data_IF_682754714288
#
_entry.id   IF_682754714288
#
_cell.length_a   1.000
_cell.length_b   1.000
_cell.length_c   1.000
_cell.angle_alpha   90.00
_cell.angle_beta   90.00
_cell.angle_gamma   90.00
#
_symmetry.space_group_name_H-M   'P 1'
#
loop_
_entity.id
_entity.type
_entity.pdbx_description
1 polymer ?
#
# COMPACT_ATOMS: atom_id res chain seq x y z
N UNK A 1 -2.70 27.09 -21.23
CA UNK A 1 -3.80 25.89 -21.04
C UNK A 1 -3.15 25.13 -19.75
N UNK A 2 -3.12 25.33 -18.65
CA UNK A 2 -2.68 25.03 -17.32
C UNK A 2 -3.58 23.68 -17.54
N UNK A 3 -2.66 22.93 -18.00
CA UNK A 3 -2.70 20.93 -18.08
C UNK A 3 -2.82 20.77 -16.39
N UNK A 4 -4.09 20.10 -16.35
CA UNK A 4 -4.47 19.53 -15.06
C UNK A 4 -3.60 18.91 -13.93
N UNK A 5 -3.08 19.91 -12.98
CA UNK A 5 -2.01 19.04 -12.43
C UNK A 5 -2.54 17.77 -11.11
N UNK A 6 -3.83 17.42 -11.32
CA UNK A 6 -4.39 16.22 -10.41
C UNK A 6 -3.85 15.05 -10.95
N UNK A 7 -2.82 14.96 -9.97
CA UNK A 7 -2.62 12.58 -9.69
C UNK A 7 -3.52 11.95 -9.68
N UNK A 8 -3.06 10.83 -10.49
CA UNK A 8 -3.66 10.20 -10.52
C UNK A 8 -4.40 9.35 -8.72
N UNK A 9 -3.61 9.40 -8.04
CA UNK A 9 -4.43 9.64 -6.69
C UNK A 9 -5.35 10.23 -6.12
N UNK A 10 -5.00 11.81 -6.41
CA UNK A 10 -6.38 12.74 -6.06
C UNK A 10 -7.31 12.43 -7.06
N UNK A 11 -7.57 11.76 -8.36
CA UNK A 11 -9.09 11.73 -8.58
C UNK A 11 -9.45 10.72 -8.21
N UNK A 12 -8.71 9.56 -7.74
CA UNK A 12 -9.56 8.33 -7.13
C UNK A 12 -9.79 8.32 -6.03
N UNK A 13 -8.91 9.38 -4.89
CA UNK A 13 -9.42 9.05 -3.49
C UNK A 13 -10.03 10.75 -2.89
N UNK A 14 -11.46 11.41 -2.99
CA UNK A 14 -11.91 12.52 -2.72
C UNK A 14 -11.61 12.86 -1.62
N UNK A 15 -11.49 12.57 -0.16
CA UNK A 15 -10.74 13.28 0.81
C UNK A 15 -9.41 13.62 1.63
N UNK A 16 -8.50 12.61 0.23
CA UNK A 16 -7.08 12.25 -0.04
C UNK A 16 -6.28 14.09 0.33
N UNK A 17 -6.36 14.93 -0.21
CA UNK A 17 -6.37 15.94 -0.18
C UNK A 17 -6.11 16.81 1.47
N UNK A 18 -7.20 17.21 1.42
CA UNK A 18 -7.80 17.36 3.04
C UNK A 18 -6.92 16.26 4.21
N UNK A 19 -7.04 15.72 4.15
CA UNK A 19 -6.53 14.70 5.39
C UNK A 19 -5.16 14.64 5.17
N UNK A 20 -4.57 14.99 3.98
CA UNK A 20 -2.95 15.01 3.33
C UNK A 20 -2.46 16.81 4.04
N UNK A 21 -3.47 17.20 3.85
CA UNK A 21 -2.99 18.99 4.36
C UNK A 21 -3.19 19.29 5.87
N UNK A 22 -3.90 18.23 6.27
CA UNK A 22 -4.44 18.41 8.07
C UNK A 22 -2.69 17.42 7.97
N UNK A 23 -2.26 16.69 7.44
CA UNK A 23 -0.77 15.97 8.14
C UNK A 23 -0.06 17.03 7.83
N UNK A 24 0.13 17.36 6.58
CA UNK A 24 1.09 18.48 6.52
C UNK A 24 1.68 19.87 7.26
N UNK A 25 0.19 19.94 7.67
CA UNK A 25 0.31 20.92 9.06
C UNK A 25 0.94 20.74 10.30
N UNK A 26 0.53 19.68 10.81
CA UNK A 26 1.62 18.79 11.69
C UNK A 26 2.96 18.64 11.84
N UNK A 27 3.57 18.43 10.20
CA UNK A 27 4.36 19.00 10.17
C UNK A 27 5.11 20.37 10.06
N UNK A 28 4.72 21.37 9.73
CA UNK A 28 4.73 22.79 9.77
C UNK A 28 6.21 23.15 10.55
N UNK A 29 7.43 23.67 9.47
CA UNK A 29 8.59 24.24 10.39
C UNK A 29 9.69 23.20 9.76
N UNK A 30 9.26 21.74 9.37
CA UNK A 30 10.10 20.82 9.05
C UNK A 30 9.86 20.97 7.49
N UNK A 31 11.22 20.99 6.93
CA UNK A 31 11.54 21.82 5.30
C UNK A 31 11.57 19.88 5.16
N UNK A 32 10.72 19.05 4.33
CA UNK A 32 10.63 18.07 3.72
C UNK A 32 11.29 17.85 2.19
N UNK A 33 11.76 17.04 1.84
CA UNK A 33 12.08 17.28 0.42
C UNK A 33 12.13 15.24 0.29
N UNK A 34 12.42 14.49 1.41
CA UNK A 34 12.53 13.05 1.03
C UNK A 34 11.45 12.31 0.91
N UNK A 35 11.11 11.11 0.85
CA UNK A 35 9.74 10.37 1.54
C UNK A 35 10.29 9.12 1.41
N UNK A 36 9.92 8.15 2.56
CA UNK A 36 9.91 6.83 2.94
C UNK A 36 8.36 6.38 2.69
N UNK A 37 7.91 5.77 1.68
CA UNK A 37 6.54 4.82 1.70
C UNK A 37 7.31 3.13 2.52
N UNK A 38 6.65 2.99 3.38
CA UNK A 38 6.59 1.18 4.42
C UNK A 38 5.02 0.95 3.86
N UNK A 39 5.08 -0.44 3.69
CA UNK A 39 4.11 -1.18 3.17
C UNK A 39 4.17 -2.65 3.93
N UNK A 40 2.51 -3.03 4.21
CA UNK A 40 2.80 -4.79 4.73
C UNK A 40 1.15 -5.01 3.64
N UNK A 41 0.63 -6.11 3.89
CA UNK A 41 -0.23 -6.72 3.03
C UNK A 41 -0.39 -8.17 3.77
N UNK A 42 -1.95 -8.07 3.87
CA UNK A 42 -2.80 -9.78 3.96
C UNK A 42 -3.92 -9.71 3.01
N UNK A 43 -3.05 -10.99 2.12
CA UNK A 43 -3.48 -11.37 0.93
C UNK A 43 -3.85 -12.74 0.96
N UNK A 44 -4.97 -13.07 0.06
CA UNK A 44 -5.58 -14.49 0.31
C UNK A 44 -5.66 -16.07 1.51
N UNK A 45 -5.62 -14.99 2.85
CA UNK A 45 -6.21 -15.62 3.63
C UNK A 45 -7.84 -16.52 3.66
N UNK A 46 -8.20 -17.36 3.83
CA UNK A 46 -9.78 -17.43 3.42
C UNK A 46 -10.65 -16.96 4.61
N UNK A 47 -9.74 -16.76 5.58
CA UNK A 47 -10.82 -16.10 7.34
C UNK A 47 -10.55 -14.66 6.86
N UNK A 48 -9.48 -13.60 6.26
CA UNK A 48 -9.41 -12.66 6.55
C UNK A 48 -9.91 -11.87 5.36
N UNK A 49 -10.29 -10.33 5.19
CA UNK A 49 -10.33 -9.31 4.19
C UNK A 49 -8.91 -9.33 3.58
N UNK A 50 -8.57 -9.19 2.05
CA UNK A 50 -7.60 -9.00 1.49
C UNK A 50 -7.14 -7.46 1.14
N UNK A 51 -5.88 -7.00 2.45
CA UNK A 51 -5.75 -5.61 2.76
C UNK A 51 -4.16 -5.05 2.39
N UNK A 52 -4.30 -3.97 1.91
CA UNK A 52 -2.70 -3.33 1.42
C UNK A 52 -2.56 -1.99 2.29
N UNK A 53 -1.80 -2.04 3.30
CA UNK A 53 -1.60 -0.71 3.82
C UNK A 53 0.07 -0.12 3.58
N UNK A 54 -0.29 1.14 3.25
CA UNK A 54 0.68 2.08 3.17
C UNK A 54 0.97 3.18 4.13
N UNK A 55 2.16 3.54 4.44
CA UNK A 55 2.79 4.38 5.43
C UNK A 55 4.16 5.58 5.01
N UNK A 56 3.11 6.81 5.02
CA UNK A 56 4.55 7.90 4.53
C UNK A 56 4.86 8.48 5.38
N UNK A 57 6.11 8.52 5.40
CA UNK A 57 6.87 8.76 6.39
C UNK A 57 8.01 9.53 5.75
N UNK A 58 8.37 11.31 6.47
CA UNK A 58 9.30 12.15 6.09
C UNK A 58 10.88 11.18 6.32
N UNK A 59 11.53 11.40 5.13
CA UNK A 59 13.05 10.75 5.76
C UNK A 59 14.16 11.94 6.51
N UNK A 60 13.74 13.15 6.38
CA UNK A 60 14.66 13.97 6.62
C UNK A 60 14.37 13.90 8.44
N UNK A 61 13.22 13.39 8.92
CA UNK A 61 12.96 13.12 10.56
C UNK A 61 13.47 11.70 10.97
N UNK A 62 14.32 10.64 10.08
CA UNK A 62 14.14 8.77 10.03
C UNK A 62 14.64 8.75 11.56
N UNK A 63 16.02 9.68 11.96
CA UNK A 63 16.64 9.07 13.14
C UNK A 63 15.17 9.15 14.16
N UNK A 64 14.56 10.53 14.03
CA UNK A 64 13.96 10.04 15.35
C UNK A 64 12.48 9.63 15.35
N UNK A 65 12.18 9.59 14.00
CA UNK A 65 11.02 8.57 13.75
C UNK A 65 11.54 7.15 14.07
N UNK A 66 12.63 6.78 13.76
CA UNK A 66 12.88 5.03 13.82
C UNK A 66 13.22 5.03 15.44
N UNK A 67 13.91 5.67 16.00
CA UNK A 67 13.82 5.73 17.46
C UNK A 67 12.82 5.87 18.48
N UNK A 68 11.54 6.98 18.07
CA UNK A 68 10.09 6.68 18.49
C UNK A 68 9.64 5.42 18.50
N UNK A 69 9.04 4.76 17.20
CA UNK A 69 8.81 3.39 16.54
C UNK A 69 9.56 2.24 18.04
N UNK A 70 11.13 2.47 17.70
CA UNK A 70 11.62 1.20 18.44
C UNK A 70 11.22 1.58 20.18
N UNK A 71 10.86 2.58 20.32
CA UNK A 71 10.33 2.51 21.94
C UNK A 71 9.33 2.86 22.12
N UNK A 72 8.41 2.93 20.99
CA UNK A 72 6.52 2.98 21.71
C UNK A 72 6.17 1.69 20.81
N UNK A 73 6.38 1.30 19.64
CA UNK A 73 6.17 -0.29 19.16
C UNK A 73 6.39 -1.46 19.32
N UNK A 74 5.84 -2.82 19.96
CA UNK A 74 6.27 -3.79 19.72
C UNK A 74 7.00 -3.97 18.31
N UNK A 75 8.03 -4.91 18.48
CA UNK A 75 8.91 -5.17 17.91
C UNK A 75 8.12 -6.56 16.85
N UNK A 76 7.00 -7.30 17.64
CA UNK A 76 6.34 -8.48 17.09
C UNK A 76 5.18 -8.44 17.34
N UNK A 77 4.08 -8.11 16.82
CA UNK A 77 2.82 -7.86 16.92
C UNK A 77 2.26 -9.12 17.18
N UNK A 78 2.44 -10.18 16.24
CA UNK A 78 1.87 -11.62 16.50
C UNK A 78 2.29 -11.97 18.06
N UNK A 79 3.03 -11.61 18.55
CA UNK A 79 2.99 -11.93 19.98
C UNK A 79 2.07 -10.98 21.26
N UNK A 80 1.57 -9.68 20.74
CA UNK A 80 1.22 -8.87 21.37
C UNK A 80 -0.41 -9.50 21.52
N UNK A 81 -0.97 -9.86 22.95
CA UNK A 81 -2.35 -9.71 23.25
C UNK A 81 -2.79 -8.62 23.65
N UNK A 82 -2.57 -7.59 23.83
CA UNK A 82 -3.51 -6.23 23.90
C UNK A 82 -2.26 -5.00 23.87
N UNK A 83 -2.67 -3.82 23.26
CA UNK A 83 -1.74 -2.73 22.90
C UNK A 83 -1.85 -1.98 24.55
N UNK A 84 -0.36 -1.41 24.53
CA UNK A 84 -0.60 -0.58 25.80
C UNK A 84 -1.25 1.01 25.55
N UNK A 85 -1.84 1.58 26.79
CA UNK A 85 -1.78 3.27 26.14
C UNK A 85 -0.85 3.49 25.73
N UNK A 86 0.77 3.12 26.11
CA UNK A 86 1.37 3.88 25.32
C UNK A 86 1.89 3.94 23.88
N UNK A 87 1.48 2.71 23.45
CA UNK A 87 1.31 2.20 22.24
C UNK A 87 0.51 3.04 20.98
N UNK A 88 -1.09 2.71 21.91
CA UNK A 88 -2.22 3.38 21.16
C UNK A 88 -1.96 4.58 21.06
N UNK A 89 -1.41 5.51 22.39
CA UNK A 89 -0.76 7.00 22.45
C UNK A 89 -0.11 7.53 21.26
N UNK A 90 0.94 6.72 21.09
CA UNK A 90 1.96 6.68 19.56
C UNK A 90 1.58 6.92 18.54
N UNK A 91 0.57 5.65 18.18
CA UNK A 91 -0.21 5.31 16.77
C UNK A 91 -1.29 6.84 16.49
N UNK A 92 -2.20 7.23 17.97
CA UNK A 92 -3.23 8.00 17.78
C UNK A 92 -2.08 9.44 17.50
N UNK A 93 -1.22 9.75 18.50
CA UNK A 93 -0.44 11.38 18.48
C UNK A 93 0.71 11.61 17.61
N UNK A 94 1.37 10.03 16.78
CA UNK A 94 2.69 10.79 16.20
C UNK A 94 2.07 11.67 14.98
N UNK A 95 2.87 12.39 14.74
CA UNK A 95 3.06 13.14 13.34
C UNK A 95 3.81 13.10 12.20
N UNK A 96 4.65 12.10 12.57
CA UNK A 96 5.06 11.63 11.25
C UNK A 96 5.21 10.68 10.65
N UNK A 97 3.80 10.17 10.55
CA UNK A 97 2.89 9.41 9.37
C UNK A 97 1.90 9.58 8.96
N UNK A 98 1.71 9.14 7.65
CA UNK A 98 0.37 9.26 6.64
C UNK A 98 0.19 8.22 6.22
N UNK A 99 -1.00 7.30 6.78
CA UNK A 99 -1.13 6.14 6.22
C UNK A 99 -2.44 5.63 5.27
N UNK A 100 -2.23 4.63 4.64
CA UNK A 100 -3.30 4.74 3.58
C UNK A 100 -3.52 3.35 3.45
N UNK A 101 -4.95 2.82 3.37
CA UNK A 101 -4.86 1.38 3.61
C UNK A 101 -6.08 0.90 2.52
N UNK A 102 -6.21 0.11 2.19
CA UNK A 102 -6.96 -0.68 0.95
C UNK A 102 -7.64 -2.14 1.43
N UNK A 103 -8.86 -1.90 1.63
CA UNK A 103 -9.69 -2.91 1.72
C UNK A 103 -10.26 -3.34 0.24
N UNK A 104 -9.90 -4.55 -0.27
CA UNK A 104 -9.87 -5.16 -1.70
C UNK A 104 -10.87 -6.29 -2.28
N UNK A 105 -11.38 -6.09 -2.39
CA UNK A 105 -12.61 -7.12 -3.22
C UNK A 105 -12.28 -7.13 -4.77
N UNK A 106 -12.30 -8.80 -4.79
CA UNK A 106 -12.22 -9.18 -6.28
C UNK A 106 -10.79 -8.79 -6.92
N UNK A 107 -10.07 -8.73 -6.30
CA UNK A 107 -8.65 -8.47 -6.96
C UNK A 107 -7.98 -9.09 -8.15
N UNK A 108 -8.68 -10.37 -8.20
CA UNK A 108 -8.70 -11.34 -9.64
C UNK A 108 -9.11 -10.65 -10.66
N UNK A 109 -9.63 -9.92 -10.93
CA UNK A 109 -9.93 -8.68 -12.22
C UNK A 109 -8.81 -7.20 -12.31
N UNK A 110 -8.16 -7.07 -10.70
CA UNK A 110 -6.92 -6.21 -11.42
C UNK A 110 -6.09 -6.31 -12.60
N UNK A 111 -5.84 -7.43 -12.75
CA UNK A 111 -4.77 -7.62 -13.31
C UNK A 111 -5.24 -8.50 -14.81
N UNK A 112 -4.81 -7.72 -16.19
CA UNK A 112 -5.59 -8.44 -17.33
C UNK A 112 -3.61 -8.53 -17.56
N UNK A 113 -3.69 -9.92 -18.25
CA UNK A 113 -2.64 -10.32 -18.70
C UNK A 113 -2.48 -10.17 -20.00
N UNK A 114 -3.01 -9.87 -21.29
CA UNK A 114 -2.72 -8.98 -22.74
C UNK A 114 -2.19 -7.88 -22.14
N UNK A 115 -2.62 -7.29 -21.56
CA UNK A 115 -2.57 -5.66 -21.26
C UNK A 115 -1.25 -5.54 -20.32
N UNK A 116 -1.13 -6.08 -19.63
CA UNK A 116 0.53 -6.44 -19.03
C UNK A 116 1.41 -6.78 -20.13
N UNK A 117 1.36 -7.88 -20.45
CA UNK A 117 2.14 -8.22 -21.54
C UNK A 117 2.73 -7.18 -22.35
N UNK A 118 1.72 -6.19 -22.62
CA UNK A 118 1.87 -5.16 -23.79
C UNK A 118 3.08 -4.39 -23.30
N UNK A 119 2.35 -3.81 -22.50
CA UNK A 119 3.38 -3.14 -21.41
C UNK A 119 4.67 -3.00 -21.04
N UNK A 120 5.08 -4.37 -20.81
CA UNK A 120 5.92 -5.16 -19.99
C UNK A 120 7.03 -5.26 -21.19
N UNK A 121 6.48 -5.61 -22.49
CA UNK A 121 6.91 -5.89 -24.03
C UNK A 121 7.55 -4.66 -24.47
N UNK A 122 6.62 -3.27 -24.22
CA UNK A 122 7.23 -2.22 -25.07
C UNK A 122 8.09 -1.20 -24.13
N UNK A 123 8.30 -1.79 -22.95
CA UNK A 123 8.81 -1.80 -21.44
C UNK A 123 10.65 -1.97 -22.37
N UNK A 124 10.65 -3.15 -22.39
CA UNK A 124 11.62 -4.39 -22.92
C UNK A 124 12.17 -3.65 -24.23
N UNK A 125 11.31 -3.38 -25.29
CA UNK A 125 11.85 -2.34 -26.23
C UNK A 125 12.73 -0.89 -26.36
N UNK A 126 12.15 -0.47 -25.17
CA UNK A 126 12.12 0.91 -24.23
C UNK A 126 13.75 1.28 -23.87
N UNK A 127 14.13 -0.21 -23.38
CA UNK A 127 15.59 -0.49 -22.35
C UNK A 127 16.68 -0.45 -23.74
N UNK A 128 16.21 -1.64 -24.70
CA UNK A 128 17.14 -2.18 -25.80
C UNK A 128 17.14 -0.69 -26.33
N UNK A 129 16.61 0.17 -27.00
CA UNK A 129 16.70 1.47 -27.72
C UNK A 129 17.34 2.47 -26.91
N UNK A 130 17.10 2.60 -25.46
CA UNK A 130 17.76 3.59 -24.70
C UNK A 130 18.87 3.83 -24.67
N UNK A 131 19.85 5.23 -24.77
CA UNK A 131 21.11 4.69 -24.64
C UNK A 131 21.59 5.13 -23.12
N UNK A 132 21.07 3.97 -22.33
CA UNK A 132 21.23 3.45 -21.16
C UNK A 132 22.69 2.84 -20.80
N UNK A 133 23.49 3.42 -19.94
CA UNK A 133 24.92 2.65 -19.70
C UNK A 133 24.44 1.00 -19.14
N UNK A 134 24.85 0.47 -20.13
CA UNK A 134 24.33 -1.13 -20.36
C UNK A 134 25.79 -1.58 -19.50
N UNK A 135 26.60 -0.98 -18.33
CA UNK A 135 27.11 -1.69 -17.40
C UNK A 135 26.84 -1.31 -16.09
N UNK A 136 25.15 -0.84 -15.92
CA UNK A 136 24.99 -0.77 -14.65
C UNK A 136 23.97 -2.21 -14.61
N UNK A 137 24.59 -2.70 -13.28
CA UNK A 137 24.24 -3.58 -13.00
C UNK A 137 22.59 -3.67 -12.22
N UNK A 138 22.55 -2.54 -11.55
CA UNK A 138 21.02 -2.59 -11.65
C UNK A 138 19.55 -2.65 -12.63
N UNK A 139 20.32 -2.17 -14.25
CA UNK A 139 19.85 -1.82 -15.19
C UNK A 139 19.66 -3.20 -15.73
N UNK A 140 20.78 -4.09 -15.83
CA UNK A 140 20.70 -5.28 -16.31
C UNK A 140 19.59 -6.11 -15.58
N UNK A 141 19.96 -6.21 -13.78
CA UNK A 141 18.72 -6.58 -13.27
C UNK A 141 17.39 -6.52 -13.65
N UNK A 142 16.91 -5.51 -13.46
CA UNK A 142 15.54 -5.45 -14.11
C UNK A 142 15.06 -5.56 -15.59
N UNK A 143 15.90 -5.35 -16.38
CA UNK A 143 15.53 -5.51 -17.98
C UNK A 143 15.72 -7.58 -17.80
N UNK A 144 16.44 -8.12 -16.83
CA UNK A 144 16.39 -9.82 -16.63
C UNK A 144 15.00 -10.10 -15.98
N UNK A 145 14.47 -9.57 -15.14
CA UNK A 145 13.33 -9.51 -14.44
C UNK A 145 12.25 -9.43 -15.41
N UNK A 146 12.25 -7.67 -16.21
CA UNK A 146 11.20 -7.82 -17.03
C UNK A 146 10.91 -9.30 -18.04
N UNK A 147 12.29 -9.52 -18.97
CA UNK A 147 12.08 -10.72 -19.34
C UNK A 147 12.03 -11.93 -18.50
N UNK A 148 11.88 -12.41 -17.52
CA UNK A 148 11.50 -13.09 -16.61
C UNK A 148 10.04 -12.92 -16.77
N UNK A 149 9.00 -12.34 -16.29
CA UNK A 149 7.78 -11.82 -15.96
C UNK A 149 7.34 -12.42 -17.51
N UNK A 150 7.55 -11.44 -18.68
CA UNK A 150 6.84 -11.89 -19.76
C UNK A 150 7.26 -13.04 -20.52
N UNK A 151 8.02 -13.99 -20.16
CA UNK A 151 8.63 -15.49 -20.14
C UNK A 151 7.26 -16.27 -19.01
N UNK A 152 7.01 -15.85 -17.78
CA UNK A 152 5.87 -16.65 -17.02
C UNK A 152 4.82 -16.37 -17.56
N UNK A 153 4.24 -14.89 -18.10
CA UNK A 153 3.24 -14.47 -18.28
C UNK A 153 2.70 -15.88 -19.79
N UNK A 154 3.58 -15.86 -20.47
CA UNK A 154 3.50 -16.72 -21.84
C UNK A 154 3.47 -18.90 -21.32
N UNK A 155 3.30 -18.83 -20.42
CA UNK A 155 3.77 -19.82 -19.48
C UNK A 155 2.24 -20.29 -19.47
N UNK A 156 1.45 -21.72 -20.07
CA UNK A 156 0.48 -21.82 -19.74
C UNK A 156 -0.47 -22.19 -18.08
N UNK A 157 0.58 -21.89 -17.57
CA UNK A 157 0.17 -22.42 -15.62
C UNK A 157 0.66 -21.00 -14.89
N UNK A 158 0.52 -20.27 -14.99
CA UNK A 158 0.69 -18.80 -14.13
C UNK A 158 -0.32 -18.35 -13.11
N UNK A 159 0.35 -18.19 -11.77
CA UNK A 159 -0.87 -17.82 -10.60
C UNK A 159 -1.25 -16.47 -11.24
N UNK A 160 -2.59 -16.50 -11.73
CA UNK A 160 -3.07 -14.94 -11.69
C UNK A 160 -3.30 -14.25 -9.98
N UNK A 161 -3.70 -14.99 -9.33
CA UNK A 161 -4.01 -14.42 -7.93
C UNK A 161 -2.64 -13.89 -7.60
N UNK A 162 -1.40 -14.14 -7.48
CA UNK A 162 -0.35 -13.32 -7.27
C UNK A 162 0.17 -12.59 -8.28
N UNK A 163 -0.27 -12.46 -9.56
CA UNK A 163 0.54 -11.05 -10.49
C UNK A 163 -0.74 -10.10 -10.12
N UNK A 164 -2.11 -10.51 -9.71
CA UNK A 164 -3.01 -9.77 -9.29
C UNK A 164 -2.79 -8.87 -8.00
N UNK A 165 -2.23 -9.45 -7.04
CA UNK A 165 -1.59 -8.59 -6.02
C UNK A 165 -0.39 -8.17 -6.05
N UNK A 166 0.65 -8.70 -6.79
CA UNK A 166 1.70 -8.15 -7.07
C UNK A 166 1.44 -6.42 -7.80
N UNK A 167 0.92 -6.77 -9.19
CA UNK A 167 0.07 -5.89 -9.67
C UNK A 167 -0.49 -4.43 -9.38
N UNK A 168 -0.81 -4.97 -7.88
CA UNK A 168 -1.89 -4.24 -7.81
C UNK A 168 -1.07 -2.99 -6.84
N UNK A 169 -0.40 -3.88 -5.62
CA UNK A 169 0.72 -3.12 -5.29
C UNK A 169 1.85 -2.32 -5.68
N UNK A 170 2.64 -2.71 -7.03
CA UNK A 170 3.39 -2.08 -7.78
C UNK A 170 2.69 -0.84 -8.69
N UNK A 171 1.32 -0.57 -8.75
CA UNK A 171 0.49 0.53 -9.05
C UNK A 171 0.49 1.47 -7.82
N UNK A 172 -0.57 0.87 -7.35
CA UNK A 172 -0.67 2.02 -5.73
C UNK A 172 0.55 2.45 -5.35
N UNK A 173 1.48 1.46 -5.15
CA UNK A 173 3.20 2.41 -4.90
C UNK A 173 3.86 3.87 -5.70
N UNK A 174 3.54 3.71 -7.14
CA UNK A 174 4.07 4.04 -7.97
C UNK A 174 3.11 5.65 -7.97
N UNK A 175 1.97 4.93 -7.26
CA UNK A 175 0.85 6.22 -7.84
C UNK A 175 1.23 7.19 -6.26
N UNK A 176 1.40 6.65 -5.32
CA UNK A 176 1.78 7.32 -4.11
C UNK A 176 3.22 8.31 -4.42
N UNK A 177 3.97 7.59 -5.11
CA UNK A 177 5.28 8.10 -5.96
C UNK A 177 5.14 9.07 -6.87
N UNK A 178 4.15 9.35 -7.85
CA UNK A 178 3.73 10.48 -8.66
C UNK A 178 3.31 11.42 -7.71
N UNK A 179 2.41 10.86 -6.37
CA UNK A 179 1.86 11.93 -5.78
C UNK A 179 3.08 12.93 -4.88
N UNK A 180 4.16 12.16 -4.37
CA UNK A 180 4.78 13.06 -3.58
C UNK A 180 5.53 13.57 -4.68
N UNK A 181 5.98 13.27 -6.00
CA UNK A 181 6.94 13.78 -6.55
C UNK A 181 6.13 15.48 -7.19
N UNK A 182 5.13 15.20 -7.77
CA UNK A 182 4.44 16.50 -8.52
C UNK A 182 3.96 17.30 -7.33
N UNK A 183 3.47 17.10 -6.54
CA UNK A 183 2.73 17.48 -4.95
C UNK A 183 3.37 18.07 -4.26
N UNK A 184 4.63 17.39 -3.82
CA UNK A 184 5.19 17.61 -2.50
C UNK A 184 6.85 18.29 -2.82
N UNK A 185 6.97 17.89 -4.40
CA UNK A 185 8.05 17.92 -4.93
C UNK A 185 9.29 17.35 -4.52
N UNK A 186 8.97 16.03 -4.16
CA UNK A 186 9.59 15.05 -3.44
C UNK A 186 11.11 14.99 -4.44
N UNK A 187 12.25 14.60 -3.78
CA UNK A 187 13.28 14.38 -4.89
C UNK A 187 14.15 12.95 -4.36
N UNK A 188 14.52 12.43 -3.22
CA UNK A 188 14.63 11.00 -3.01
C UNK A 188 12.99 10.44 -2.11
N UNK A 189 12.52 9.20 -3.14
CA UNK A 189 11.76 8.05 -2.74
C UNK A 189 12.53 6.98 -2.52
N UNK A 190 11.62 6.77 -1.35
CA UNK A 190 12.41 5.35 -0.62
C UNK A 190 11.11 4.20 -0.10
N UNK A 191 11.08 3.08 -0.43
CA UNK A 191 10.13 2.02 -0.42
C UNK A 191 10.83 1.28 0.14
N UNK A 192 9.74 0.98 0.93
CA UNK A 192 10.61 -0.66 2.47
C UNK A 192 9.03 -1.50 2.44
N UNK A 193 9.17 -2.53 1.66
CA UNK A 193 8.10 -3.48 2.02
C UNK A 193 8.11 -4.32 2.57
N UNK A 194 7.62 -5.32 3.32
CA UNK A 194 7.19 -6.52 4.28
C UNK A 194 7.88 -7.61 3.39
N UNK A 195 8.04 -8.43 3.93
CA UNK A 195 9.44 -9.63 3.03
C UNK A 195 8.56 -10.48 2.55
N UNK A 196 7.49 -10.70 2.58
CA UNK A 196 6.02 -11.75 2.39
C UNK A 196 6.18 -12.33 1.19
N UNK A 197 5.65 -13.28 1.35
CA UNK A 197 5.34 -14.10 -0.25
C UNK A 197 5.35 -13.26 -2.03
N UNK A 198 4.66 -11.71 -1.51
CA UNK A 198 4.24 -11.45 -2.81
C UNK A 198 5.92 -10.57 -3.09
N UNK A 199 6.72 -10.28 -1.73
CA UNK A 199 7.80 -9.05 -2.36
C UNK A 199 8.62 -9.68 -3.00
N UNK A 200 8.66 -11.37 -2.09
CA UNK A 200 9.78 -12.36 -3.18
C UNK A 200 9.24 -13.08 -4.58
N UNK A 201 8.35 -12.60 -4.86
CA UNK A 201 7.86 -13.70 -5.84
C UNK A 201 8.34 -13.07 -6.82
N UNK A 202 8.64 -14.28 -7.74
CA UNK A 202 9.94 -13.80 -9.13
C UNK A 202 10.83 -12.94 -8.76
N UNK A 203 11.63 -13.39 -7.85
CA UNK A 203 12.68 -12.43 -7.17
C UNK A 203 12.92 -11.26 -7.50
N UNK A 204 11.36 -10.24 -6.54
CA UNK A 204 11.16 -9.50 -6.56
C UNK A 204 10.69 -8.16 -7.53
N UNK A 205 10.37 -8.93 -8.13
CA UNK A 205 10.06 -8.50 -9.76
C UNK A 205 8.90 -7.26 -9.94
N UNK A 206 7.95 -7.14 -8.22
CA UNK A 206 7.26 -6.01 -8.03
C UNK A 206 8.34 -4.35 -8.03
N UNK A 207 9.46 -4.83 -7.39
CA UNK A 207 10.52 -3.73 -7.46
C UNK A 207 10.72 -3.13 -8.87
N UNK A 208 10.63 -3.67 -9.83
CA UNK A 208 10.73 -3.58 -11.33
C UNK A 208 9.97 -2.88 -11.84
N UNK A 209 8.59 -3.59 -11.60
CA UNK A 209 7.48 -2.70 -12.18
C UNK A 209 7.33 -1.38 -11.00
N UNK A 210 7.31 -0.78 -10.55
CA UNK A 210 7.48 0.34 -10.05
C UNK A 210 8.00 1.70 -10.77
N UNK A 211 8.92 1.63 -10.93
CA UNK A 211 9.82 2.95 -11.72
C UNK A 211 8.81 2.41 -13.00
N UNK A 212 8.71 1.09 -13.36
CA UNK A 212 7.56 1.22 -15.03
C UNK A 212 6.52 2.01 -14.98
N UNK A 213 5.99 1.72 -13.94
CA UNK A 213 4.33 2.21 -14.25
C UNK A 213 4.87 3.76 -13.47
N UNK A 214 5.91 4.57 -13.13
CA UNK A 214 6.15 5.51 -12.12
C UNK A 214 6.51 6.37 -13.90
N UNK A 215 6.99 5.63 -14.51
CA UNK A 215 7.87 6.63 -15.18
C UNK A 215 6.31 6.60 -16.22
N UNK A 216 5.76 5.85 -16.97
CA UNK A 216 4.33 5.78 -17.34
C UNK A 216 3.27 7.41 -16.92
N UNK A 217 2.92 6.97 -15.67
CA UNK A 217 2.69 8.42 -14.76
C UNK A 217 2.98 9.94 -14.75
N UNK A 218 4.24 9.81 -14.81
CA UNK A 218 4.83 11.32 -15.00
C UNK A 218 5.08 11.66 -16.10
N UNK A 219 5.28 10.71 -17.54
CA UNK A 219 5.38 11.10 -19.00
C UNK A 219 6.01 12.65 -18.83
N UNK A 220 7.62 12.66 -18.06
CA UNK A 220 8.38 13.39 -18.40
C UNK A 220 7.94 14.56 -17.89
N UNK A 221 6.92 14.80 -16.22
CA UNK A 221 6.35 15.90 -15.87
C UNK A 221 7.55 16.48 -14.85
N UNK A 222 8.05 15.21 -14.56
CA UNK A 222 9.42 15.74 -13.41
C UNK A 222 10.77 15.15 -13.75
N UNK A 223 11.72 15.94 -13.51
CA UNK A 223 12.93 16.00 -13.83
C UNK A 223 13.59 15.80 -12.57
N UNK A 224 14.39 15.05 -12.41
CA UNK A 224 15.77 15.13 -11.15
C UNK A 224 15.30 14.46 -10.36
N UNK A 225 15.02 12.72 -10.09
CA UNK A 225 14.01 12.74 -8.99
C UNK A 225 15.40 11.41 -8.83
N UNK A 226 15.22 10.86 -7.34
CA UNK A 226 15.85 9.22 -6.75
C UNK A 226 15.15 8.46 -6.09
N UNK A 227 14.79 6.92 -6.69
CA UNK A 227 14.07 6.14 -6.13
C UNK A 227 14.74 4.89 -5.53
N UNK A 228 14.85 5.07 -4.60
CA UNK A 228 15.39 3.54 -3.75
C UNK A 228 14.80 2.57 -3.42
N UNK A 229 14.90 1.45 -3.99
CA UNK A 229 13.86 0.16 -4.06
C UNK A 229 15.22 -0.79 -3.67
N UNK A 230 14.37 -2.29 -2.96
CA UNK A 230 15.36 -3.43 -2.66
C UNK A 230 15.91 -3.72 -4.17
N UNK A 231 16.88 -4.12 -4.56
CA UNK A 231 17.32 -5.01 -5.24
C UNK A 231 17.73 -6.44 -5.21
N UNK A 232 17.54 -7.12 -3.87
CA UNK A 232 17.18 -8.27 -3.33
C UNK A 232 16.80 -8.19 -2.62
N UNK A 233 15.68 -9.53 -2.30
CA UNK A 233 14.82 -9.78 -1.11
C UNK A 233 15.26 -11.02 -0.81
N UNK A 234 16.12 -10.83 -0.18
CA UNK A 234 17.04 -12.56 1.00
C UNK A 234 15.95 -12.56 1.95
N UNK A 235 15.46 -13.51 2.29
CA UNK A 235 14.95 -14.00 3.33
C UNK A 235 16.05 -14.10 4.33
N UNK A 236 16.41 -12.95 5.12
CA UNK A 236 18.09 -13.32 5.90
C UNK A 236 17.07 -12.84 7.37
N UNK A 237 17.86 -13.37 8.44
CA UNK A 237 17.28 -12.69 9.38
C UNK A 237 18.09 -11.84 10.49
N UNK A 238 18.66 -11.12 9.44
CA UNK A 238 18.97 -9.42 9.55
C UNK A 238 18.00 -8.35 9.56
N UNK A 239 18.00 -7.53 10.70
CA UNK A 239 17.35 -6.56 10.70
C UNK A 239 18.04 -5.69 9.33
N UNK A 240 16.86 -4.85 8.93
CA UNK A 240 17.67 -4.07 7.74
C UNK A 240 16.90 -2.60 8.49
N UNK A 241 18.05 -1.53 8.25
CA UNK A 241 17.73 -0.37 8.65
C UNK A 241 16.31 0.38 8.79
N UNK A 242 15.78 0.08 7.86
CA UNK A 242 13.97 0.53 7.78
C UNK A 242 12.84 -0.78 8.29
N UNK A 243 13.47 -1.76 8.58
CA UNK A 243 12.27 -2.56 8.84
C UNK A 243 11.20 -2.24 9.82
N UNK A 244 12.16 -1.17 10.82
CA UNK A 244 11.58 -0.26 11.80
C UNK A 244 10.00 0.19 11.29
N UNK A 245 10.41 0.97 10.22
CA UNK A 245 8.81 1.64 9.68
C UNK A 245 8.01 0.74 8.92
N UNK A 246 7.91 -0.61 8.93
CA UNK A 246 6.98 -1.58 8.69
C UNK A 246 6.10 -2.03 9.66
N UNK A 247 6.61 -1.69 10.87
CA UNK A 247 5.63 -2.01 12.33
C UNK A 247 4.44 -0.89 12.34
N UNK A 248 4.23 0.16 11.70
CA UNK A 248 2.96 0.56 11.36
C UNK A 248 2.12 0.53 10.63
N UNK A 249 2.05 0.11 9.17
CA UNK A 249 1.41 -0.38 8.51
C UNK A 249 1.13 -1.97 8.79
N UNK A 250 2.02 -2.81 9.03
CA UNK A 250 1.45 -4.06 10.15
C UNK A 250 0.53 -3.97 10.91
N UNK A 251 0.82 -3.19 11.84
CA UNK A 251 -0.30 -3.07 13.11
C UNK A 251 -1.54 -2.75 12.36
N UNK A 252 -1.70 -1.86 11.36
CA UNK A 252 -3.40 -1.44 10.59
C UNK A 252 -3.57 -2.22 10.04
N UNK A 253 -2.53 -3.09 9.16
CA UNK A 253 -3.26 -4.49 7.74
C UNK A 253 -3.39 -5.31 8.67
N UNK A 254 -2.83 -5.92 10.40
CA UNK A 254 -3.18 -6.56 10.88
C UNK A 254 -5.20 -6.52 11.67
N UNK A 255 -5.23 -5.24 12.23
CA UNK A 255 -6.53 -4.70 12.42
C UNK A 255 -7.87 -4.65 11.04
N UNK A 256 -7.14 -3.81 9.50
CA UNK A 256 -7.85 -3.65 8.66
C UNK A 256 -8.12 -5.30 8.16
N UNK A 257 -7.18 -6.45 8.10
CA UNK A 257 -7.89 -7.63 7.45
C UNK A 257 -8.83 -8.15 8.64
N UNK A 258 -8.52 -8.32 9.93
CA UNK A 258 -9.03 -9.08 10.83
C UNK A 258 -10.90 -7.99 11.30
N UNK A 259 -11.15 -7.30 10.06
CA UNK A 259 -13.04 -6.72 9.99
C UNK A 259 -13.56 -7.96 9.75
N UNK A 260 -14.60 -8.17 10.23
CA UNK A 260 -15.74 -8.75 10.19
C UNK A 260 -16.98 -8.54 9.76
N UNK A 261 -18.03 -8.15 8.87
CA UNK A 261 -19.49 -8.02 8.72
C UNK A 261 -20.26 -8.61 9.82
N UNK A 262 -21.16 -7.81 10.38
CA UNK A 262 -22.10 -8.23 11.50
C UNK A 262 -23.25 -7.56 10.97
N UNK A 263 -24.83 -7.70 11.68
CA UNK A 263 -25.92 -7.35 11.08
C UNK A 263 -25.82 -5.76 11.28
N UNK A 264 -24.86 -4.98 11.98
CA UNK A 264 -24.87 -3.74 12.66
C UNK A 264 -23.80 -2.68 11.64
N UNK A 265 -23.49 -3.55 11.02
CA UNK A 265 -21.59 -3.11 10.11
C UNK A 265 -20.63 -4.23 10.34
N UNK A 266 -19.19 -3.29 10.21
CA UNK A 266 -18.07 -3.92 10.47
C UNK A 266 -17.24 -4.29 11.91
N UNK A 267 -16.63 -4.99 12.20
CA UNK A 267 -16.21 -5.18 13.67
C UNK A 267 -14.82 -5.51 13.38
N UNK A 268 -14.04 -5.82 14.62
CA UNK A 268 -13.02 -6.91 15.03
C UNK A 268 -13.42 -8.13 15.73
N UNK A 269 -12.71 -8.99 15.29
CA UNK A 269 -13.02 -10.36 16.64
C UNK A 269 -11.84 -10.34 17.50
N UNK A 270 -10.85 -9.95 17.22
CA UNK A 270 -9.67 -9.79 18.49
C UNK A 270 -9.35 -8.29 18.96
N UNK A 271 -9.94 -8.95 20.30
CA UNK A 271 -9.89 -7.79 21.47
C UNK A 271 -9.14 -6.64 21.05
N UNK A 272 -7.48 -7.07 20.94
CA UNK A 272 -6.23 -6.20 20.76
C UNK A 272 -6.66 -4.70 19.49
N UNK A 273 -7.33 -5.80 18.41
CA UNK A 273 -7.23 -4.97 17.42
C UNK A 273 -8.82 -4.06 17.37
N UNK A 274 -9.79 -4.19 18.35
CA UNK A 274 -10.92 -3.49 18.47
C UNK A 274 -10.48 -2.00 19.25
N UNK A 275 -9.47 -1.95 20.07
CA UNK A 275 -8.51 -1.20 20.44
C UNK A 275 -7.74 -0.20 19.49
N UNK A 276 -7.20 -0.63 19.13
CA UNK A 276 -6.83 -0.25 17.20
C UNK A 276 -8.00 0.72 16.76
N UNK A 277 -8.93 -0.26 16.36
CA UNK A 277 -9.99 0.46 15.40
C UNK A 277 -10.74 1.32 16.15
N UNK A 278 -11.15 1.46 16.90
CA UNK A 278 -11.26 2.67 18.10
C UNK A 278 -10.72 3.85 18.63
N UNK A 279 -9.68 3.69 18.88
CA UNK A 279 -8.53 4.35 19.43
C UNK A 279 -7.87 5.28 18.16
N UNK A 280 -7.64 4.14 17.52
CA UNK A 280 -7.16 4.46 16.12
C UNK A 280 -7.30 5.27 14.69
N UNK A 281 -8.04 4.06 14.44
CA UNK A 281 -8.73 4.11 12.82
C UNK A 281 -9.98 5.63 13.08
N UNK A 282 -11.09 5.49 14.08
CA UNK A 282 -11.92 6.59 14.12
C UNK A 282 -11.49 7.87 14.24
N UNK A 283 -11.89 8.34 13.31
CA UNK A 283 -11.90 10.03 13.03
C UNK A 283 -10.25 10.38 13.27
N UNK A 284 -9.36 10.07 12.76
CA UNK A 284 -7.83 9.86 12.65
C UNK A 284 -7.44 10.82 11.16
N UNK A 285 -7.16 11.93 10.89
CA UNK A 285 -6.79 12.97 10.06
C UNK A 285 -5.94 12.49 9.46
N UNK A 286 -4.62 11.29 9.73
CA UNK A 286 -3.78 10.99 9.04
C UNK A 286 -4.04 9.41 8.55
N UNK A 287 -4.95 9.23 8.80
CA UNK A 287 -5.39 7.88 7.94
C UNK A 287 -6.41 7.70 7.10
N UNK A 288 -6.23 7.23 5.96
CA UNK A 288 -7.04 7.07 5.16
C UNK A 288 -7.67 5.54 4.93
N UNK A 289 -8.72 5.41 4.94
CA UNK A 289 -9.08 3.66 4.68
C UNK A 289 -10.10 3.91 3.12
N UNK A 290 -9.85 3.19 2.31
CA UNK A 290 -10.40 2.98 1.10
C UNK A 290 -10.85 1.47 1.11
N UNK A 291 -12.00 1.47 0.26
CA UNK A 291 -12.53 -0.05 -0.37
C UNK A 291 -12.57 0.32 -1.57
N UNK A 292 -12.04 -1.03 -2.19
CA UNK A 292 -11.42 -0.59 -3.62
C UNK A 292 -12.26 -1.89 -4.15
N UNK A 293 -12.83 -1.88 -5.02
CA UNK A 293 -13.33 -3.40 -5.83
C UNK A 293 -13.44 -3.52 -7.33
N UNK A 294 -12.90 -4.59 -7.27
CA UNK A 294 -12.28 -4.21 -8.90
C UNK A 294 -13.78 -5.09 -9.48
N UNK A 295 -14.06 -4.41 -11.12
CA UNK A 295 -15.48 -5.07 -11.65
C UNK A 295 -14.45 -6.08 -12.81
N UNK A 296 -15.14 -7.03 -13.46
CA UNK A 296 -14.90 -8.32 -14.04
C UNK A 296 -13.85 -7.46 -15.78
N UNK A 297 -14.17 -5.94 -16.14
CA UNK A 297 -13.38 -5.36 -16.91
C UNK A 297 -11.86 -4.73 -16.29
N UNK A 298 -11.66 -5.12 -15.05
CA UNK A 298 -10.31 -4.27 -14.12
C UNK A 298 -10.72 -3.35 -13.94
N UNK A 299 -11.34 -2.58 -13.87
CA UNK A 299 -12.09 -0.78 -13.42
C UNK A 299 -11.98 -0.81 -12.00
N UNK A 300 -11.11 -0.43 -10.79
CA UNK A 300 -11.30 -0.32 -9.53
C UNK A 300 -12.50 1.14 -9.80
N UNK A 301 -13.39 0.40 -8.42
CA UNK A 301 -14.43 1.38 -8.12
C UNK A 301 -13.83 1.57 -6.56
N UNK A 302 -13.51 3.12 -6.03
CA UNK A 302 -12.97 3.36 -5.19
C UNK A 302 -13.88 4.05 -4.07
N UNK A 303 -14.11 3.88 -2.70
CA UNK A 303 -14.90 4.44 -2.17
C UNK A 303 -13.97 4.73 -0.57
N UNK A 304 -14.12 5.80 0.09
CA UNK A 304 -13.21 6.17 1.20
C UNK A 304 -14.50 5.33 2.51
N UNK A 305 -13.97 4.51 3.45
CA UNK A 305 -14.56 3.86 4.37
C UNK A 305 -14.25 5.13 5.63
N UNK A 306 -14.96 5.28 6.54
CA UNK A 306 -15.40 5.65 7.49
C UNK A 306 -15.91 5.40 8.90
N UNK A 307 -14.55 4.99 9.85
CA UNK A 307 -14.93 4.40 11.26
C UNK A 307 -16.04 5.68 12.13
N UNK A 308 -16.84 5.33 12.57
CA UNK A 308 -17.05 5.83 13.85
C UNK A 308 -17.04 4.82 14.92
N UNK A 309 -17.61 6.02 16.55
CA UNK A 309 -17.65 5.45 17.28
C UNK A 309 -18.82 4.82 17.76
N UNK A 310 -19.82 3.40 17.85
CA UNK A 310 -20.99 3.21 18.57
C UNK A 310 -21.19 2.56 19.78
N UNK A 311 -21.23 3.14 20.82
CA UNK A 311 -21.19 1.93 22.28
C UNK A 311 -20.46 1.64 22.74
N UNK A 312 -19.13 2.53 22.73
CA UNK A 312 -18.10 1.53 22.86
C UNK A 312 -17.59 0.40 21.63
N UNK A 313 -18.08 0.06 20.18
CA UNK A 313 -17.79 -0.53 19.40
C UNK A 313 -17.57 0.31 18.17
N UNK A 314 -16.45 0.40 17.47
CA UNK A 314 -16.22 1.00 16.41
C UNK A 314 -16.81 0.13 15.28
N UNK A 315 -17.93 1.26 14.61
CA UNK A 315 -18.66 0.20 13.35
C UNK A 315 -18.42 1.57 12.14
N UNK A 316 -18.60 0.56 10.81
CA UNK A 316 -18.47 1.26 9.81
C UNK A 316 -19.71 2.22 9.63
N UNK A 317 -19.88 3.37 8.89
CA UNK A 317 -21.19 3.79 8.12
C UNK A 317 -20.95 3.82 7.42
N UNK A 318 -21.42 3.48 6.36
CA UNK A 318 -20.94 3.32 4.74
C UNK A 318 -22.77 3.42 4.09
N UNK A 319 -22.81 3.88 2.84
CA UNK A 319 -23.43 4.28 1.78
C UNK A 319 -24.13 2.45 1.85
N UNK A 320 -25.48 2.27 1.92
CA UNK A 320 -26.01 1.13 2.38
C UNK A 320 -26.00 -0.01 1.04
N UNK A 321 -25.98 0.56 0.03
CA UNK A 321 -25.48 -0.35 -1.26
C UNK A 321 -24.27 -1.04 -1.86
N UNK A 322 -23.36 -0.45 -1.28
CA UNK A 322 -22.25 -0.93 -1.33
C UNK A 322 -21.80 -2.28 -0.52
N UNK A 323 -21.70 -1.87 1.17
CA UNK A 323 -22.25 -2.55 2.03
C UNK A 323 -23.28 -3.82 1.95
N UNK A 324 -24.55 -3.71 1.36
CA UNK A 324 -24.98 -4.71 0.79
C UNK A 324 -24.38 -5.96 0.41
N UNK A 325 -23.59 -5.05 -0.79
CA UNK A 325 -22.70 -6.09 -2.41
C UNK A 325 -21.63 -6.62 -1.34
N UNK A 326 -21.09 -6.09 -0.36
CA UNK A 326 -20.38 -7.23 -0.12
C UNK A 326 -20.53 -7.78 1.36
N UNK A 327 -21.51 -7.39 2.50
CA UNK A 327 -22.24 -8.47 2.95
C UNK A 327 -22.75 -9.76 2.38
N UNK A 328 -23.34 -9.83 1.14
CA UNK A 328 -23.78 -10.71 0.18
C UNK A 328 -22.99 -12.01 -0.03
N UNK A 329 -21.50 -11.06 -0.46
CA UNK A 329 -20.93 -12.14 -1.52
C UNK A 329 -19.65 -12.62 -0.14
N UNK A 330 -19.70 -11.81 0.82
CA UNK A 330 -18.53 -12.29 2.23
C UNK A 330 -19.26 -13.34 3.15
N UNK A 331 -20.88 -13.60 3.29
CA UNK A 331 -21.57 -14.12 3.55
C UNK A 331 -22.03 -15.50 2.78
N UNK A 332 -21.65 -15.61 1.49
CA UNK A 332 -22.10 -16.50 0.36
C UNK A 332 -20.09 -17.44 0.88
N UNK A 333 -19.12 -16.41 0.78
CA UNK A 333 -18.00 -17.35 0.98
C UNK A 333 -18.00 -17.94 2.07
N UNK A 334 -18.29 -17.35 3.13
CA UNK A 334 -18.38 -18.23 4.62
C UNK A 334 -19.46 -19.51 4.67
N UNK A 335 -20.74 -19.32 3.66
CA UNK A 335 -21.44 -20.24 3.69
C UNK A 335 -21.32 -21.31 2.82
N UNK A 336 -20.08 -21.61 2.01
CA UNK A 336 -19.35 -22.42 1.22
C UNK A 336 -17.99 -22.94 2.40
N UNK A 337 -17.58 -22.56 3.57
CA UNK A 337 -16.20 -23.13 4.23
C UNK A 337 -17.10 -23.83 5.73
N UNK A 338 -18.40 -24.00 5.44
CA UNK A 338 -19.12 -25.20 6.46
C UNK A 338 -19.50 -26.05 5.72
#
# INVERSE_FOLDING_TARGET
MEMDKKTNLTKSIPDLMEKWQKYKRGLKGIKITDWCISSDYCFGDPYKLDVATFTIFPIDCMRIINREIKENLPHDIKKVKQFSEKELNYLKNSKYFFNISFVIENLKYAFNEEKALKEFSDTLKTYETMNIDKNDESIKERHKQLVEICNYLKQKSHSTKKLSQMYFVAQIVSTIMEFLLIKEKGRNLRWCSDRGHIASFLDGIMFTLVPVYLHHYLKNRVADYYIHLPLEIKETDKEYPYDTFIRVPDIITGVMSSLVFTDIGLTVQKRKHCHVLSEILVDNPRIVTIACNYLENGQPLWQNLYFESVDNCPVFKHDKTLLHKFQNEFAEKLKNYH
#
